data_IF_586583297677
#
_entry.id   IF_586583297677
#
_cell.length_a   1.000
_cell.length_b   1.000
_cell.length_c   1.000
_cell.angle_alpha   90.00
_cell.angle_beta   90.00
_cell.angle_gamma   90.00
#
_symmetry.space_group_name_H-M   'P 1'
#
loop_
_entity.id
_entity.type
_entity.pdbx_description
1 polymer ?
#
# COMPACT_ATOMS: atom_id res chain seq x y z
N UNK A 1 -4.45 -18.77 19.43
CA UNK A 1 -5.54 -18.69 20.62
C UNK A 1 -6.04 -16.70 20.86
N UNK A 2 -5.71 -15.47 20.68
CA UNK A 2 -6.52 -14.24 19.88
C UNK A 2 -6.76 -14.59 18.87
N UNK A 3 -5.96 -14.72 17.78
CA UNK A 3 -7.21 -14.91 16.21
C UNK A 3 -7.90 -15.84 16.61
N UNK A 4 -8.11 -16.62 16.81
CA UNK A 4 -9.26 -17.95 16.88
C UNK A 4 -10.29 -17.06 17.62
N UNK A 5 -10.48 -16.71 18.89
CA UNK A 5 -10.84 -16.12 19.81
C UNK A 5 -11.68 -14.64 19.19
N UNK A 6 -10.96 -14.02 18.17
CA UNK A 6 -11.36 -12.68 17.53
C UNK A 6 -12.36 -13.32 16.29
N UNK A 7 -11.76 -14.26 15.53
CA UNK A 7 -12.68 -15.04 14.47
C UNK A 7 -13.83 -15.96 15.03
N UNK A 8 -14.17 -16.22 16.47
CA UNK A 8 -15.17 -16.80 16.78
C UNK A 8 -15.05 -18.34 16.48
N UNK A 9 -13.31 -18.42 16.42
CA UNK A 9 -13.55 -20.29 16.09
C UNK A 9 -12.71 -21.21 17.18
N UNK A 10 -13.03 -22.69 17.30
CA UNK A 10 -12.54 -22.85 17.96
C UNK A 10 -10.62 -23.14 17.65
N UNK A 11 -9.96 -23.38 18.63
CA UNK A 11 -8.48 -23.10 18.14
C UNK A 11 -7.70 -24.26 17.97
N UNK A 12 -8.62 -25.37 17.63
CA UNK A 12 -8.21 -26.45 16.92
C UNK A 12 -8.39 -26.35 15.11
N UNK A 13 -9.41 -25.46 14.66
CA UNK A 13 -9.65 -25.08 13.59
C UNK A 13 -8.38 -24.40 13.43
N UNK A 14 -7.54 -23.66 13.86
CA UNK A 14 -6.51 -22.92 13.37
C UNK A 14 -5.62 -23.16 13.07
N UNK A 15 -5.10 -24.46 13.92
CA UNK A 15 -3.85 -25.49 13.72
C UNK A 15 -4.12 -26.57 12.71
N UNK A 16 -5.20 -26.71 11.56
CA UNK A 16 -5.90 -27.35 10.91
C UNK A 16 -5.40 -26.49 9.78
N UNK A 17 -5.93 -25.34 9.48
CA UNK A 17 -5.49 -24.65 8.47
C UNK A 17 -3.70 -24.07 8.54
N UNK A 18 -3.36 -23.49 9.63
CA UNK A 18 -2.43 -23.04 9.70
C UNK A 18 -1.22 -23.87 10.50
N UNK A 19 -0.01 -24.40 10.04
CA UNK A 19 0.55 -24.63 10.48
C UNK A 19 1.99 -24.26 11.33
N UNK A 20 1.55 -22.88 11.66
CA UNK A 20 2.39 -21.75 12.31
C UNK A 20 1.85 -20.70 12.04
N UNK A 21 2.50 -19.34 12.85
CA UNK A 21 2.22 -17.86 12.47
C UNK A 21 2.52 -17.10 11.97
N UNK A 22 3.24 -17.80 11.37
CA UNK A 22 4.11 -16.94 9.93
C UNK A 22 3.54 -17.25 8.59
N UNK A 23 2.63 -18.67 8.73
CA UNK A 23 2.24 -19.13 7.07
C UNK A 23 0.51 -18.35 7.81
N UNK A 24 -0.03 -18.32 8.56
CA UNK A 24 -1.02 -17.26 8.46
C UNK A 24 -0.74 -15.77 8.71
N UNK A 25 0.13 -15.76 8.66
CA UNK A 25 0.40 -14.04 8.54
C UNK A 25 0.83 -13.83 6.88
N UNK A 26 1.27 -14.89 6.59
CA UNK A 26 1.69 -14.69 4.95
C UNK A 26 0.40 -14.88 4.20
N UNK A 27 -0.66 -15.15 5.32
CA UNK A 27 -1.68 -15.28 3.72
C UNK A 27 -3.19 -14.35 4.23
N UNK A 28 -2.53 -13.72 5.63
CA UNK A 28 -3.19 -12.68 5.47
C UNK A 28 -3.05 -11.10 5.64
N UNK A 29 -1.21 -11.26 5.31
CA UNK A 29 -0.46 -9.83 4.45
C UNK A 29 -0.99 -9.89 3.02
N UNK A 30 -1.08 -11.12 2.62
CA UNK A 30 -1.03 -11.45 0.67
C UNK A 30 -2.46 -10.54 0.47
N UNK A 31 -3.56 -11.52 1.11
CA UNK A 31 -4.63 -10.66 0.84
C UNK A 31 -4.84 -9.09 1.50
N UNK A 32 -4.63 -8.74 2.55
CA UNK A 32 -4.08 -7.64 2.82
C UNK A 32 -3.56 -7.06 1.72
N UNK A 33 -2.28 -6.95 0.80
CA UNK A 33 -1.62 -6.34 0.19
C UNK A 33 -2.78 -6.39 -1.27
N UNK A 34 -3.43 -7.69 -1.84
CA UNK A 34 -4.32 -7.28 -2.63
C UNK A 34 -5.30 -6.46 -3.56
N UNK A 35 -5.96 -6.51 -1.31
CA UNK A 35 -7.08 -4.95 -1.37
C UNK A 35 -6.52 -3.98 -1.65
N UNK A 36 -5.20 -3.36 -1.11
CA UNK A 36 -4.78 -2.12 -1.33
C UNK A 36 -4.22 -2.06 -2.80
N UNK A 37 -3.61 -3.24 -3.17
CA UNK A 37 -3.31 -3.06 -4.60
C UNK A 37 -4.39 -2.90 -5.43
N UNK A 38 -5.58 -3.27 -5.12
CA UNK A 38 -7.37 -2.92 -6.27
C UNK A 38 -7.58 -1.75 -5.98
N UNK A 39 -7.12 -1.23 -4.69
CA UNK A 39 -8.15 0.37 -4.36
C UNK A 39 -7.06 1.18 -5.35
N UNK A 40 -5.49 1.32 -5.00
CA UNK A 40 -4.69 1.95 -5.98
C UNK A 40 -4.88 1.86 -7.44
N UNK A 41 -5.16 0.64 -7.64
CA UNK A 41 -4.99 0.45 -9.23
C UNK A 41 -6.64 0.75 -9.95
N UNK A 42 -7.62 0.44 -9.03
CA UNK A 42 -8.79 1.30 -9.72
C UNK A 42 -8.89 2.51 -9.75
N UNK A 43 -8.01 3.20 -8.63
CA UNK A 43 -7.87 5.02 -8.71
C UNK A 43 -6.85 5.30 -10.08
N UNK A 44 -5.69 4.34 -9.47
CA UNK A 44 -4.63 4.92 -11.34
C UNK A 44 -5.03 4.75 -12.55
N UNK A 45 -5.70 3.24 -13.07
CA UNK A 45 -6.33 3.23 -14.09
C UNK A 45 -7.96 3.68 -14.68
N UNK A 46 -8.16 4.98 -13.50
CA UNK A 46 -9.33 5.77 -14.23
C UNK A 46 -9.18 7.11 -14.77
N UNK A 47 -7.77 7.56 -14.53
CA UNK A 47 -7.24 8.30 -14.97
C UNK A 47 -7.20 8.57 -16.49
N UNK A 48 -7.38 9.88 -17.53
CA UNK A 48 -7.19 9.71 -18.56
C UNK A 48 -6.66 10.43 -19.33
N UNK A 49 -5.57 11.60 -18.35
CA UNK A 49 -4.46 12.06 -18.41
C UNK A 49 -3.32 12.35 -17.88
N UNK A 50 -2.12 12.60 -17.74
CA UNK A 50 -1.56 13.44 -16.60
C UNK A 50 -2.62 14.22 -15.33
N UNK A 51 -3.12 14.82 -15.68
CA UNK A 51 -3.68 15.32 -14.83
C UNK A 51 -4.20 14.79 -13.79
N UNK A 52 -5.36 13.88 -14.26
CA UNK A 52 -5.83 12.58 -13.94
C UNK A 52 -5.12 12.18 -13.28
N UNK A 53 -3.81 11.84 -13.57
CA UNK A 53 -3.13 10.91 -12.63
C UNK A 53 -2.48 11.51 -11.28
N UNK A 54 -2.35 12.91 -11.40
CA UNK A 54 -1.90 14.25 -10.34
C UNK A 54 -3.01 13.48 -9.10
N UNK A 55 -4.70 14.41 -9.62
CA UNK A 55 -5.54 14.35 -8.97
C UNK A 55 -5.60 12.92 -8.17
N UNK A 56 -5.69 11.46 -8.93
CA UNK A 56 -5.47 10.37 -8.42
C UNK A 56 -4.85 10.28 -7.06
N UNK A 57 -3.40 10.33 -7.41
CA UNK A 57 -2.35 10.29 -7.00
C UNK A 57 -2.55 10.98 -5.49
N UNK A 58 -3.28 12.65 -5.75
CA UNK A 58 -3.27 13.40 -3.93
C UNK A 58 -4.53 13.02 -3.56
N UNK A 59 -5.19 11.60 -4.49
CA UNK A 59 -6.46 11.34 -3.35
C UNK A 59 -6.03 10.21 -2.67
N UNK A 60 -5.49 9.41 -3.25
CA UNK A 60 -5.06 7.95 -2.59
C UNK A 60 -4.14 8.47 -1.20
N UNK A 61 -3.24 9.95 -1.59
CA UNK A 61 -2.17 10.35 -0.02
C UNK A 61 -3.45 10.83 1.36
N UNK A 62 -4.42 11.46 0.65
CA UNK A 62 -5.05 12.14 1.64
C UNK A 62 -6.43 11.86 1.97
N UNK A 63 -7.44 11.18 1.22
CA UNK A 63 -8.63 10.52 1.02
C UNK A 63 -8.39 8.61 1.76
N UNK A 64 -8.03 7.91 0.84
CA UNK A 64 -8.40 6.92 0.84
C UNK A 64 -6.96 6.01 2.21
N UNK A 65 -5.98 6.50 2.01
CA UNK A 65 -4.94 6.14 2.78
C UNK A 65 -4.73 6.94 4.44
N UNK A 66 -5.44 7.92 4.63
CA UNK A 66 -5.40 8.65 6.26
C UNK A 66 -6.85 8.20 6.70
N UNK A 67 -8.27 7.94 6.16
CA UNK A 67 -9.12 7.34 6.46
C UNK A 67 -8.75 6.08 7.08
N UNK A 68 -8.08 5.34 7.14
CA UNK A 68 -8.31 4.22 7.65
C UNK A 68 -6.23 4.01 8.81
N UNK A 69 -6.58 4.41 9.48
CA UNK A 69 -4.91 4.41 10.43
C UNK A 69 -4.55 2.70 10.50
N UNK A 70 -5.23 1.94 10.53
CA UNK A 70 -5.77 0.60 9.92
C UNK A 70 -4.38 0.05 8.91
N UNK A 71 -5.06 0.41 7.79
CA UNK A 71 -4.17 0.49 6.58
C UNK A 71 -2.74 1.40 6.39
N UNK A 72 -2.56 2.26 7.68
CA UNK A 72 -1.01 2.43 7.86
C UNK A 72 -0.12 1.63 8.72
N UNK A 73 -0.64 1.75 9.60
CA UNK A 73 -0.27 0.45 10.88
C UNK A 73 0.13 -1.00 10.02
N UNK A 74 -0.64 -1.60 9.18
CA UNK A 74 -0.69 -3.00 8.97
C UNK A 74 0.36 -2.72 7.85
N UNK A 75 0.58 -1.59 6.62
CA UNK A 75 1.86 -1.39 5.91
C UNK A 75 2.91 -1.33 6.42
N UNK A 76 3.13 -0.44 7.90
CA UNK A 76 4.48 -0.27 8.20
C UNK A 76 4.98 -1.85 8.92
N UNK A 77 3.82 -2.72 9.75
CA UNK A 77 4.31 -4.26 10.02
C UNK A 77 4.58 -4.76 8.90
N UNK A 78 3.93 -4.81 7.51
CA UNK A 78 4.06 -5.67 6.48
C UNK A 78 5.96 -5.73 5.68
N UNK A 79 5.93 -4.17 6.39
CA UNK A 79 7.46 -3.19 5.48
C UNK A 79 8.59 -3.90 6.82
N UNK A 80 8.49 -3.95 7.60
CA UNK A 80 9.04 -4.52 8.85
C UNK A 80 9.56 -6.08 9.16
N UNK A 81 8.19 -6.77 8.63
CA UNK A 81 8.60 -7.83 8.28
C UNK A 81 9.24 -8.59 7.70
N UNK A 82 8.90 -7.77 6.05
CA UNK A 82 9.64 -8.11 4.92
C UNK A 82 10.89 -7.75 5.37
N UNK A 83 10.96 -6.49 6.03
CA UNK A 83 13.03 -6.41 6.41
C UNK A 83 13.59 -7.40 6.80
N UNK A 84 12.46 -8.19 7.98
CA UNK A 84 13.55 -9.10 8.47
C UNK A 84 13.34 -10.72 7.78
N UNK A 85 12.64 -11.40 6.98
CA UNK A 85 11.96 -12.22 6.98
C UNK A 85 11.61 -12.38 5.26
N UNK A 86 12.59 -12.82 4.68
CA UNK A 86 12.62 -12.78 2.96
C UNK A 86 11.34 -13.29 2.34
N UNK A 87 10.48 -14.48 3.18
CA UNK A 87 9.25 -14.99 2.72
C UNK A 87 7.86 -13.75 2.41
N UNK A 88 8.23 -12.50 3.44
CA UNK A 88 7.15 -11.88 3.32
C UNK A 88 7.81 -10.50 2.13
N UNK A 89 8.77 -10.70 2.08
CA UNK A 89 10.04 -9.19 0.92
C UNK A 89 9.02 -10.00 -0.41
N UNK A 90 8.59 -11.02 -0.86
CA UNK A 90 8.04 -11.49 -2.02
C UNK A 90 6.08 -10.89 -1.95
N UNK A 91 5.73 -10.43 -0.97
CA UNK A 91 4.26 -9.56 -0.99
C UNK A 91 4.75 -8.29 -1.35
N UNK A 92 5.58 -7.29 -0.43
CA UNK A 92 5.86 -6.35 -0.88
C UNK A 92 6.86 -5.89 -2.28
N UNK A 93 7.44 -6.99 -3.03
CA UNK A 93 8.06 -7.45 -4.36
C UNK A 93 6.88 -7.54 -5.27
N UNK A 94 6.05 -8.07 -5.21
CA UNK A 94 4.60 -8.45 -5.93
C UNK A 94 3.86 -6.80 -6.01
N UNK A 95 3.48 -6.41 -4.85
CA UNK A 95 2.64 -4.74 -4.54
C UNK A 95 3.62 -3.87 -5.39
N UNK A 96 4.86 -3.51 -5.21
CA UNK A 96 5.39 -2.67 -6.06
C UNK A 96 5.74 -2.58 -7.02
N UNK A 97 5.71 -4.28 -7.94
CA UNK A 97 5.84 -4.43 -9.15
C UNK A 97 4.65 -4.21 -10.06
N UNK A 98 3.35 -4.65 -9.13
CA UNK A 98 1.79 -4.68 -9.78
C UNK A 98 1.63 -2.85 -9.42
N UNK A 99 2.25 -1.97 -8.53
CA UNK A 99 2.05 -0.75 -8.70
C UNK A 99 2.47 0.15 -9.41
N UNK A 100 4.10 -0.37 -9.87
CA UNK A 100 4.15 0.72 -11.22
C UNK A 100 4.59 0.31 -12.41
N UNK A 101 3.62 -1.04 -12.59
CA UNK A 101 2.68 -1.53 -13.75
C UNK A 101 1.33 -0.53 -14.13
N UNK A 102 0.55 -0.27 -12.86
CA UNK A 102 -0.33 0.50 -13.38
C UNK A 102 -0.07 2.22 -13.47
N UNK A 103 0.98 2.80 -13.03
CA UNK A 103 1.71 3.84 -13.12
C UNK A 103 2.39 3.84 -14.74
N UNK A 104 3.02 2.92 -15.07
CA UNK A 104 3.87 2.81 -16.53
C UNK A 104 2.57 3.12 -17.68
N UNK A 105 1.43 2.92 -17.91
CA UNK A 105 0.50 3.30 -18.83
C UNK A 105 0.49 4.90 -18.90
N UNK A 106 0.87 5.34 -17.90
CA UNK A 106 1.03 6.75 -18.36
C UNK A 106 2.15 7.36 -18.74
N UNK A 107 3.43 6.79 -17.86
CA UNK A 107 5.12 7.26 -18.28
C UNK A 107 5.60 6.01 -18.21
N UNK A 108 7.14 6.35 -18.59
CA UNK A 108 8.01 5.59 -18.67
C UNK A 108 8.13 4.73 -17.33
N UNK A 109 9.32 3.80 -17.08
CA UNK A 109 9.02 2.89 -15.98
C UNK A 109 10.37 3.22 -15.29
N UNK A 110 11.09 4.46 -15.46
CA UNK A 110 12.04 4.93 -14.62
C UNK A 110 11.21 5.93 -13.54
N UNK A 111 10.25 6.96 -14.44
CA UNK A 111 9.36 7.95 -13.68
C UNK A 111 8.26 7.34 -13.33
N UNK A 112 7.54 6.09 -13.44
CA UNK A 112 6.85 5.14 -12.45
C UNK A 112 7.65 4.85 -11.55
N UNK A 113 8.90 4.23 -11.26
CA UNK A 113 9.46 3.92 -9.98
C UNK A 113 9.69 5.26 -9.17
N UNK A 114 9.95 6.28 -9.65
CA UNK A 114 10.30 7.20 -9.08
C UNK A 114 9.09 7.92 -7.86
N UNK A 115 8.10 7.79 -8.95
CA UNK A 115 6.56 7.91 -8.51
C UNK A 115 5.74 7.36 -8.00
N UNK A 116 6.30 5.77 -7.59
CA UNK A 116 5.51 4.68 -6.66
C UNK A 116 6.47 5.15 -5.26
N UNK A 117 8.01 5.20 -5.48
CA UNK A 117 8.84 5.55 -3.87
C UNK A 117 8.36 7.24 -3.98
N UNK A 118 7.67 8.12 -4.20
CA UNK A 118 6.79 8.99 -4.13
C UNK A 118 5.94 9.35 -3.36
N UNK A 119 5.24 8.48 -3.83
CA UNK A 119 3.58 8.12 -3.36
C UNK A 119 3.94 7.40 -1.89
N UNK A 120 4.45 6.67 -1.69
CA UNK A 120 5.06 5.97 -0.20
C UNK A 120 5.26 6.86 0.88
N UNK A 121 6.30 7.32 0.30
CA UNK A 121 6.73 8.46 1.55
C UNK A 121 5.90 9.29 1.36
N UNK A 122 5.03 10.02 0.84
CA UNK A 122 4.17 11.33 0.70
C UNK A 122 2.76 10.13 1.84
N UNK A 123 2.41 9.46 1.13
CA UNK A 123 1.76 8.63 2.44
C UNK A 123 1.55 8.30 3.70
N UNK A 124 3.19 8.04 4.13
CA UNK A 124 3.61 7.40 5.39
C UNK A 124 3.83 9.31 6.34
N UNK A 125 4.57 10.25 5.57
CA UNK A 125 4.76 11.48 5.94
C UNK A 125 3.35 12.34 6.35
N UNK A 126 2.21 12.28 5.41
CA UNK A 126 0.93 12.75 5.87
C UNK A 126 0.19 12.11 6.72
N UNK A 127 0.71 10.66 6.93
CA UNK A 127 -0.49 10.15 8.15
C UNK A 127 0.32 9.82 9.90
N UNK A 128 2.14 10.38 10.10
CA UNK A 128 2.69 10.52 10.99
C UNK A 128 3.34 12.11 10.88
N UNK A 129 3.23 12.93 10.43
CA UNK A 129 3.22 14.10 10.60
C UNK A 129 2.24 14.83 11.29
N UNK A 130 2.60 15.28 12.39
CA UNK A 130 1.58 16.23 12.81
C UNK A 130 1.40 17.72 12.36
N UNK A 131 1.98 17.91 11.41
CA UNK A 131 1.75 18.93 10.36
C UNK A 131 2.13 18.85 9.13
N UNK A 132 1.23 17.58 8.86
CA UNK A 132 1.51 17.07 7.54
C UNK A 132 1.32 17.93 6.37
N UNK A 133 1.70 17.86 5.70
CA UNK A 133 1.47 18.91 4.38
C UNK A 133 0.29 19.21 3.66
N UNK A 134 -0.05 20.21 3.39
CA UNK A 134 -1.78 20.12 3.04
C UNK A 134 -1.42 19.59 1.25
N UNK A 135 -2.88 19.46 0.56
CA UNK A 135 -2.91 18.48 -0.67
C UNK A 135 -1.99 19.19 -1.72
N UNK A 136 -2.19 20.85 -1.54
CA UNK A 136 -1.66 21.38 -2.59
C UNK A 136 -0.01 21.47 -2.66
N UNK A 137 0.48 20.35 -1.59
CA UNK A 137 2.23 20.32 -1.72
C UNK A 137 2.07 19.40 -2.29
N UNK A 138 1.33 18.07 -1.49
CA UNK A 138 1.57 17.18 -2.86
C UNK A 138 1.51 16.93 -3.57
N UNK A 139 -0.08 17.84 -4.86
CA UNK A 139 0.07 17.96 -5.90
C UNK A 139 1.06 18.77 -6.69
N UNK A 140 1.70 19.53 -5.73
CA UNK A 140 2.65 20.17 -6.27
C UNK A 140 4.39 19.24 -6.41
N UNK A 141 4.35 18.35 -5.68
CA UNK A 141 5.50 17.51 -5.54
C UNK A 141 5.38 16.26 -6.68
N UNK A 142 4.30 16.06 -6.83
CA UNK A 142 3.83 15.23 -7.94
C UNK A 142 4.02 15.79 -9.42
N UNK A 143 3.35 17.04 -9.64
CA UNK A 143 3.10 17.60 -10.94
C UNK A 143 4.97 17.73 -11.18
N UNK A 144 5.81 17.96 -10.09
CA UNK A 144 7.32 18.65 -10.61
C UNK A 144 7.55 17.30 -10.80
N UNK A 145 7.26 16.01 -10.52
CA UNK A 145 7.92 15.07 -11.12
C UNK A 145 7.82 14.21 -12.27
N UNK A 146 6.50 15.15 -12.60
CA UNK A 146 6.07 14.49 -14.28
C UNK A 146 5.77 15.64 -15.25
N UNK A 147 6.59 16.79 -14.97
CA UNK A 147 6.91 17.87 -16.02
C UNK A 147 8.60 17.91 -16.40
#
# INVERSE_FOLDING_TARGET
RKVAQHADVPLGSMTYHFTDMDELLLEAFTRYADRIFKRYSERVLAAHSIDDLIGAVVDLVHRELVQSPEDLVLSLELYTLAARKPEFRRITHRWMRNSRSALERFVDSETAFDLDALIEGLFIHTSLDQAARPRTDTERAVRRLLT
#
